data_IF_898842766030
#
_entry.id   IF_898842766030
#
_cell.length_a   1.000
_cell.length_b   1.000
_cell.length_c   1.000
_cell.angle_alpha   90.00
_cell.angle_beta   90.00
_cell.angle_gamma   90.00
#
_symmetry.space_group_name_H-M   'P 1'
#
loop_
_entity.id
_entity.type
_entity.pdbx_description
1 polymer ?
#
# COMPACT_ATOMS: atom_id res chain seq x y z
N UNK A 1 -16.03 5.13 11.71
CA UNK A 1 -14.64 3.89 11.63
C UNK A 1 -14.69 3.37 10.37
N UNK A 2 -13.52 3.60 9.82
CA UNK A 2 -13.12 3.04 8.44
C UNK A 2 -11.87 2.43 8.44
N UNK A 3 -12.05 1.10 7.97
CA UNK A 3 -11.33 0.06 7.50
C UNK A 3 -10.04 0.49 6.94
N UNK A 4 -8.32 0.22 7.22
CA UNK A 4 -7.57 0.88 6.66
C UNK A 4 -7.05 0.49 5.20
N UNK A 5 -7.90 -0.69 4.69
CA UNK A 5 -7.78 -1.25 3.33
C UNK A 5 -8.72 -0.56 2.65
N UNK A 6 -9.51 0.32 3.07
CA UNK A 6 -10.73 1.58 2.19
C UNK A 6 -10.39 2.67 2.30
N UNK A 7 -8.99 3.27 3.20
CA UNK A 7 -8.27 4.50 2.79
C UNK A 7 -7.71 4.41 1.85
N UNK A 8 -6.43 3.36 2.19
CA UNK A 8 -5.82 3.22 1.04
C UNK A 8 -6.44 2.69 -0.54
N UNK A 9 -5.95 3.69 -1.55
CA UNK A 9 -6.40 4.03 -2.62
C UNK A 9 -7.95 5.06 -3.16
N UNK A 10 -7.85 5.06 -1.63
CA UNK A 10 -8.89 6.78 -1.79
C UNK A 10 -7.88 8.07 -3.12
N UNK A 11 -9.15 8.23 -3.72
CA UNK A 11 -8.92 9.65 -4.49
C UNK A 11 -8.80 10.83 -3.04
N UNK A 12 -7.65 11.45 -3.18
CA UNK A 12 -7.27 13.03 -2.66
C UNK A 12 -8.06 14.56 -3.40
N UNK A 13 -8.31 14.67 -3.13
CA UNK A 13 -9.16 15.80 -3.55
C UNK A 13 -9.32 17.43 -2.98
N UNK A 14 -8.56 17.91 -3.45
CA UNK A 14 -8.86 19.37 -3.18
C UNK A 14 -10.20 20.17 -2.59
N UNK A 15 -10.48 20.27 -1.84
CA UNK A 15 -12.13 21.33 -1.97
C UNK A 15 -11.93 23.14 -2.44
N UNK A 16 -11.04 23.58 -2.64
CA UNK A 16 -10.40 24.89 -3.28
C UNK A 16 -11.00 24.60 -4.41
N UNK A 17 -10.00 23.85 -5.95
CA UNK A 17 -9.96 23.75 -6.57
C UNK A 17 -10.83 22.80 -7.36
N UNK A 18 -10.99 21.78 -6.36
CA UNK A 18 -12.64 20.59 -6.98
C UNK A 18 -11.48 19.74 -7.94
N UNK A 19 -9.99 19.86 -7.88
CA UNK A 19 -9.42 18.53 -8.72
C UNK A 19 -8.81 17.48 -8.32
N UNK A 20 -8.63 16.63 -8.32
CA UNK A 20 -7.89 15.16 -7.45
C UNK A 20 -6.19 15.29 -7.87
N UNK A 21 -5.58 15.64 -6.71
CA UNK A 21 -4.58 16.00 -6.06
C UNK A 21 -3.28 14.61 -6.43
N UNK A 22 -3.65 13.05 -5.67
CA UNK A 22 -2.98 12.37 -5.79
C UNK A 22 -4.18 10.84 -5.46
N UNK A 23 -3.71 10.07 -5.09
CA UNK A 23 -4.17 8.69 -4.78
C UNK A 23 -4.06 8.51 -3.14
N UNK A 24 -4.11 7.90 -2.42
CA UNK A 24 -4.03 7.29 -0.95
C UNK A 24 -2.93 6.28 -1.01
N UNK A 25 -1.70 6.27 -1.28
CA UNK A 25 -0.66 5.20 -1.50
C UNK A 25 -0.62 4.20 0.10
N UNK A 26 -0.13 4.73 1.34
CA UNK A 26 0.40 4.33 2.35
C UNK A 26 -0.47 5.31 3.54
N UNK A 27 -0.28 4.57 4.55
CA UNK A 27 -0.97 5.34 5.58
C UNK A 27 0.37 5.36 6.69
N UNK A 28 0.65 6.00 7.81
CA UNK A 28 1.67 6.36 8.63
C UNK A 28 1.00 6.52 9.82
N UNK A 29 1.40 4.99 10.59
CA UNK A 29 0.80 5.27 11.79
C UNK A 29 1.51 5.87 12.84
N UNK A 30 1.27 6.61 13.90
CA UNK A 30 1.83 6.65 15.04
C UNK A 30 1.38 6.09 16.42
N UNK A 31 2.65 5.00 16.68
CA UNK A 31 2.67 3.84 17.70
C UNK A 31 2.46 4.15 19.03
N UNK A 32 2.91 5.11 19.17
CA UNK A 32 2.53 5.62 20.57
C UNK A 32 1.30 6.77 21.01
N UNK A 33 0.84 7.37 20.24
CA UNK A 33 -0.60 8.03 20.32
C UNK A 33 -1.74 6.78 19.88
N UNK A 34 -1.20 5.87 19.19
CA UNK A 34 -1.98 4.99 18.45
C UNK A 34 -2.95 6.02 17.55
N UNK A 35 -2.50 6.65 16.67
CA UNK A 35 -2.80 7.32 15.83
C UNK A 35 -2.57 7.16 14.37
N UNK A 36 -3.38 7.63 13.00
CA UNK A 36 -3.26 7.84 12.25
C UNK A 36 -2.57 9.56 12.09
N UNK A 37 -0.96 9.55 11.60
CA UNK A 37 -0.65 11.33 12.06
C UNK A 37 -0.70 11.65 10.23
N UNK A 38 0.12 10.64 9.33
CA UNK A 38 0.15 10.92 8.00
C UNK A 38 0.04 9.77 7.11
N UNK A 39 -0.85 10.20 5.96
CA UNK A 39 -1.33 9.77 4.66
C UNK A 39 -0.02 10.17 3.57
N UNK A 40 0.74 9.03 3.07
CA UNK A 40 1.78 8.61 1.87
C UNK A 40 0.54 8.91 0.54
N UNK A 41 0.87 10.06 0.26
CA UNK A 41 0.53 10.46 -1.12
C UNK A 41 1.43 9.98 -2.56
N UNK A 42 0.16 9.02 -3.79
CA UNK A 42 0.93 8.58 -4.95
C UNK A 42 0.40 9.98 -5.56
N UNK A 43 1.44 10.80 -6.07
CA UNK A 43 0.89 11.59 -7.52
C UNK A 43 1.78 11.14 -8.76
N UNK A 44 0.59 11.27 -10.03
CA UNK A 44 1.04 11.02 -11.32
C UNK A 44 2.49 11.46 -11.66
N UNK A 45 2.51 12.69 -10.79
CA UNK A 45 4.11 13.90 -11.42
C UNK A 45 4.91 13.54 -10.29
N UNK A 46 4.72 12.56 -9.40
CA UNK A 46 6.06 12.29 -8.26
C UNK A 46 7.40 11.25 -8.94
N UNK A 47 8.12 12.18 -9.73
CA UNK A 47 9.18 11.17 -9.96
C UNK A 47 10.11 11.29 -9.06
N UNK A 48 10.12 12.51 -7.56
CA UNK A 48 11.06 12.99 -6.81
C UNK A 48 10.49 12.33 -5.51
N UNK A 49 11.00 11.61 -4.57
CA UNK A 49 10.39 11.62 -3.16
C UNK A 49 9.39 11.18 -2.52
N UNK A 50 8.73 10.58 -1.16
CA UNK A 50 7.24 10.57 -1.02
C UNK A 50 6.96 11.63 -0.49
N UNK A 51 5.56 11.92 -0.49
CA UNK A 51 4.92 13.11 -0.15
C UNK A 51 3.88 12.66 1.01
N UNK A 52 3.42 13.53 1.72
CA UNK A 52 2.79 13.04 3.03
C UNK A 52 1.51 14.43 2.88
N UNK A 53 0.50 13.85 3.41
CA UNK A 53 -0.55 14.72 4.22
C UNK A 53 -1.03 14.31 5.48
N UNK A 54 -0.44 15.45 6.38
CA UNK A 54 -1.03 15.06 8.27
C UNK A 54 -2.05 15.25 8.21
N UNK A 55 -2.94 14.36 9.14
CA UNK A 55 -4.43 13.70 9.22
C UNK A 55 -5.19 14.99 9.75
N UNK A 56 -4.08 15.98 10.30
CA UNK A 56 -4.41 17.28 10.77
C UNK A 56 -5.52 18.34 9.57
N UNK A 57 -4.21 18.33 8.13
CA UNK A 57 -4.74 18.78 7.26
C UNK A 57 -6.14 18.25 6.92
N UNK A 58 -6.63 16.87 6.85
CA UNK A 58 -7.77 16.55 6.16
C UNK A 58 -9.03 16.92 6.69
N UNK A 59 -10.23 17.63 6.02
CA UNK A 59 -11.23 17.50 5.61
C UNK A 59 -12.31 16.42 6.12
N UNK A 60 -12.32 15.62 5.71
CA UNK A 60 -13.33 14.30 5.97
C UNK A 60 -12.39 13.19 4.81
N UNK A 61 -13.66 11.78 5.40
CA UNK A 61 -12.67 10.77 4.91
C UNK A 61 -13.88 10.19 4.30
N UNK A 62 -14.22 10.41 3.13
CA UNK A 62 -15.55 9.96 2.83
C UNK A 62 -15.04 8.07 1.99
N UNK A 63 -16.14 7.98 1.80
CA UNK A 63 -15.98 6.72 1.01
C UNK A 63 -15.49 6.51 -0.46
N UNK A 64 -15.76 7.77 -1.22
CA UNK A 64 -15.41 7.84 -2.50
C UNK A 64 -14.11 8.42 -2.29
N UNK A 65 -14.30 9.61 -1.56
CA UNK A 65 -12.27 10.03 -1.71
C UNK A 65 -12.23 10.68 -0.06
N UNK A 66 -10.81 11.41 0.10
CA UNK A 66 -10.72 12.11 1.21
C UNK A 66 -10.10 13.82 0.51
N UNK A 67 -10.79 14.04 1.47
CA UNK A 67 -10.42 15.64 1.09
C UNK A 67 -9.96 17.12 2.06
N UNK A 68 -9.27 17.58 0.85
CA UNK A 68 -8.09 18.53 1.94
C UNK A 68 -8.61 19.63 1.46
N UNK A 69 -8.17 20.92 2.23
CA UNK A 69 -8.48 22.10 1.84
C UNK A 69 -7.54 22.74 0.63
N UNK A 70 -6.32 22.46 -0.03
CA UNK A 70 -6.43 22.97 -1.22
C UNK A 70 -4.64 22.26 -1.22
N UNK A 71 -4.28 21.87 -2.37
CA UNK A 71 -2.66 21.39 -2.98
C UNK A 71 -1.68 21.90 -1.85
N UNK A 72 -1.53 22.72 -1.39
CA UNK A 72 -0.59 23.25 -0.49
C UNK A 72 -0.46 22.36 0.94
N UNK A 73 -1.23 21.71 1.49
CA UNK A 73 -1.38 20.96 2.29
C UNK A 73 -0.17 20.02 2.47
N UNK A 74 -0.02 19.17 1.24
CA UNK A 74 0.99 18.12 0.53
C UNK A 74 2.42 18.82 0.83
N UNK A 75 3.35 17.45 1.62
CA UNK A 75 4.16 17.87 2.35
C UNK A 75 5.36 17.03 1.74
N UNK A 76 6.74 17.36 1.12
CA UNK A 76 7.79 16.11 0.96
C UNK A 76 8.25 15.54 2.39
N UNK A 77 8.08 14.48 2.33
CA UNK A 77 8.83 13.80 3.70
C UNK A 77 10.05 13.94 3.90
N UNK A 78 11.04 14.41 3.01
CA UNK A 78 12.31 15.15 2.87
C UNK A 78 12.19 16.28 3.97
N UNK A 79 10.94 16.64 4.27
CA UNK A 79 11.33 18.48 4.75
C UNK A 79 10.21 18.06 6.20
N UNK A 80 9.49 16.73 6.24
CA UNK A 80 9.16 16.49 7.65
C UNK A 80 10.05 15.60 8.47
N UNK A 81 10.25 15.91 9.48
CA UNK A 81 11.31 15.34 10.45
C UNK A 81 10.20 13.93 10.74
N UNK A 82 9.16 14.99 11.28
CA UNK A 82 7.76 13.64 12.43
C UNK A 82 7.58 12.58 11.15
N UNK A 83 6.88 13.06 10.36
CA UNK A 83 7.10 11.89 9.24
C UNK A 83 8.05 11.12 8.74
N UNK A 84 9.53 11.84 9.03
CA UNK A 84 10.64 10.41 8.28
C UNK A 84 11.23 9.74 9.79
N UNK A 85 10.84 10.31 11.22
CA UNK A 85 10.58 9.37 12.32
C UNK A 85 9.96 8.43 12.02
N UNK A 86 8.41 8.67 12.07
CA UNK A 86 7.65 7.42 11.92
C UNK A 86 7.63 6.32 10.72
N UNK A 87 8.04 7.00 9.15
CA UNK A 87 8.29 6.14 8.44
C UNK A 87 9.88 5.27 8.66
N UNK A 88 10.61 5.41 9.40
CA UNK A 88 12.10 4.97 9.70
C UNK A 88 11.76 3.82 11.19
N UNK A 89 10.41 3.98 11.91
CA UNK A 89 10.17 3.43 12.69
C UNK A 89 9.78 1.80 12.26
N UNK A 90 9.34 1.87 10.72
CA UNK A 90 8.66 0.96 10.06
C UNK A 90 7.55 0.29 10.60
N UNK A 91 6.51 0.67 11.46
CA UNK A 91 5.57 0.16 12.36
C UNK A 91 4.69 -0.59 11.59
N UNK A 92 4.42 -1.68 11.19
CA UNK A 92 3.91 -2.31 10.16
C UNK A 92 2.95 -2.82 11.18
N UNK A 93 1.29 -2.43 11.18
CA UNK A 93 0.72 -3.53 12.55
C UNK A 93 -0.26 -3.92 11.43
N UNK A 94 -0.31 -4.57 10.42
CA UNK A 94 -0.83 -5.56 10.13
C UNK A 94 -0.03 -6.65 9.38
N UNK A 95 -0.16 -7.95 10.14
CA UNK A 95 0.72 -9.22 10.04
C UNK A 95 1.09 -9.48 11.63
N UNK A 96 1.20 -8.25 12.44
CA UNK A 96 1.63 -8.38 13.78
C UNK A 96 1.55 -9.38 14.59
N UNK A 97 2.03 -10.05 15.32
CA UNK A 97 1.58 -11.12 16.17
C UNK A 97 0.99 -10.78 17.62
N UNK A 98 -0.28 -10.98 17.59
CA UNK A 98 -1.04 -10.51 18.95
C UNK A 98 -0.67 -11.35 20.14
N UNK A 99 0.11 -10.79 20.94
CA UNK A 99 0.55 -11.60 22.26
C UNK A 99 -0.61 -10.45 23.58
N UNK A 100 -0.74 -11.71 24.46
CA UNK A 100 -1.43 -10.91 25.96
C UNK A 100 -0.29 -10.39 26.33
N UNK A 101 -0.67 -9.26 27.86
CA UNK A 101 0.39 -9.69 28.87
C UNK A 101 1.00 -10.24 29.14
N UNK A 102 0.57 -11.78 29.89
CA UNK A 102 1.02 -12.88 30.30
C UNK A 102 1.81 -13.95 29.04
N UNK A 103 1.86 -13.13 27.37
CA UNK A 103 3.12 -13.59 26.82
C UNK A 103 2.28 -15.20 26.31
N UNK A 104 0.88 -14.85 25.81
CA UNK A 104 0.31 -16.50 25.06
C UNK A 104 0.29 -15.42 23.87
N UNK A 105 0.20 -15.95 22.86
CA UNK A 105 0.27 -15.91 21.23
C UNK A 105 -1.11 -15.85 21.03
N UNK A 106 -1.83 -15.13 20.51
CA UNK A 106 -3.29 -15.37 20.52
C UNK A 106 -3.83 -15.27 18.80
N UNK A 107 -3.05 -14.38 18.03
CA UNK A 107 -3.36 -14.77 16.56
C UNK A 107 -2.92 -13.61 15.57
N UNK A 108 -3.07 -13.03 14.81
CA UNK A 108 -2.53 -11.85 14.18
C UNK A 108 -3.64 -11.09 13.18
N UNK A 109 -2.74 -9.99 13.34
CA UNK A 109 -3.73 -8.54 13.02
C UNK A 109 -3.76 -8.52 11.77
N UNK A 110 -5.01 -8.54 10.83
CA UNK A 110 -5.27 -8.41 9.65
C UNK A 110 -5.90 -6.96 9.33
N UNK A 111 -6.51 -6.16 9.99
CA UNK A 111 -7.09 -5.15 9.36
C UNK A 111 -7.29 -4.04 11.10
N UNK A 112 -7.27 -2.58 10.93
CA UNK A 112 -7.37 -1.91 11.52
C UNK A 112 -8.45 -0.71 11.27
N UNK A 113 -9.10 -0.54 12.16
CA UNK A 113 -10.39 0.46 12.14
C UNK A 113 -9.98 2.12 12.53
N UNK A 114 -9.86 2.94 11.70
CA UNK A 114 -9.48 4.41 12.55
C UNK A 114 -10.82 4.78 12.35
N UNK A 115 -10.53 5.92 13.69
CA UNK A 115 -11.91 6.94 13.81
C UNK A 115 -11.52 7.79 12.68
N UNK A 116 -12.71 8.10 12.00
CA UNK A 116 -12.67 9.41 10.56
C UNK A 116 -12.59 10.92 10.96
N UNK A 117 -12.87 10.60 12.47
CA UNK A 117 -12.82 12.47 12.68
C UNK A 117 -11.73 12.37 13.21
N UNK A 118 -11.59 12.02 14.15
CA UNK A 118 -9.77 11.89 14.99
C UNK A 118 -8.95 11.52 14.90
N UNK A 119 -8.62 10.15 13.95
CA UNK A 119 -7.50 9.88 13.33
C UNK A 119 -7.14 8.61 14.43
N UNK A 120 -7.73 8.42 15.80
CA UNK A 120 -7.39 7.12 16.79
C UNK A 120 -7.78 5.91 15.39
N UNK A 121 -7.06 4.83 16.46
CA UNK A 121 -7.07 3.48 15.71
C UNK A 121 -7.98 3.13 16.79
N UNK A 122 -9.06 2.78 16.60
CA UNK A 122 -10.20 2.34 17.62
C UNK A 122 -10.20 0.95 18.11
N UNK A 123 -10.18 0.25 16.77
CA UNK A 123 -10.33 -1.35 16.93
C UNK A 123 -9.26 -1.98 16.24
N UNK A 124 -8.40 -2.80 16.39
CA UNK A 124 -7.58 -3.86 15.86
C UNK A 124 -8.57 -5.17 15.48
N UNK A 125 -8.63 -5.52 14.31
CA UNK A 125 -8.99 -6.89 14.36
C UNK A 125 -7.86 -7.58 13.59
N UNK A 126 -7.92 -9.48 13.98
CA UNK A 126 -6.98 -10.20 14.27
C UNK A 126 -7.73 -11.72 13.80
N UNK A 127 -6.67 -12.20 13.14
CA UNK A 127 -7.41 -13.48 12.77
C UNK A 127 -6.67 -14.44 14.09
N UNK A 128 -7.95 -15.14 14.46
CA UNK A 128 -7.28 -16.99 15.47
C UNK A 128 -8.15 -17.83 15.27
N UNK A 129 -7.25 -19.10 14.99
CA UNK A 129 -8.35 -20.33 14.64
C UNK A 129 -9.09 -20.17 13.45
N UNK A 130 -9.17 -19.40 12.67
CA UNK A 130 -9.41 -19.45 11.48
C UNK A 130 -10.82 -18.53 11.74
N UNK A 131 -10.88 -17.84 13.07
CA UNK A 131 -12.25 -17.02 13.57
C UNK A 131 -11.68 -15.72 13.77
N UNK A 132 -11.76 -14.59 13.29
CA UNK A 132 -11.99 -13.10 13.17
C UNK A 132 -12.09 -12.46 14.71
N UNK A 133 -11.12 -12.21 15.44
CA UNK A 133 -11.69 -11.36 16.92
C UNK A 133 -11.43 -9.73 16.53
N UNK A 134 -11.53 -9.23 17.56
CA UNK A 134 -11.95 -7.67 17.52
C UNK A 134 -11.25 -7.33 19.20
N UNK A 135 -10.28 -6.28 19.17
CA UNK A 135 -9.49 -5.43 20.42
C UNK A 135 -10.05 -4.30 20.19
N UNK A 136 -10.02 -3.47 21.16
CA UNK A 136 -10.33 -2.05 21.25
C UNK A 136 -8.69 -1.50 21.44
N UNK A 137 -8.68 -0.55 21.46
CA UNK A 137 -7.32 0.49 21.14
C UNK A 137 -7.16 0.52 23.03
N UNK A 138 -7.77 0.95 23.94
CA UNK A 138 -7.78 1.07 25.24
C UNK A 138 -7.53 -0.32 26.02
N UNK A 139 -7.43 -1.37 25.38
CA UNK A 139 -7.19 -3.04 26.00
C UNK A 139 -5.34 -3.03 24.94
N UNK A 140 -4.97 -2.35 23.68
CA UNK A 140 -3.46 -2.54 23.69
C UNK A 140 -3.08 -1.39 24.22
N UNK A 141 -1.57 -2.16 24.68
CA UNK A 141 -0.87 -1.98 25.80
C UNK A 141 0.17 -1.29 24.53
N UNK A 142 0.57 -2.09 23.57
CA UNK A 142 1.88 -1.55 22.79
C UNK A 142 1.54 -2.15 21.45
N UNK A 143 2.12 -1.31 20.59
CA UNK A 143 1.43 -1.42 18.86
C UNK A 143 3.17 -1.53 18.44
N UNK A 144 3.75 -2.40 18.39
CA UNK A 144 4.72 -2.46 17.99
C UNK A 144 5.28 -3.09 16.39
N UNK A 145 6.56 -3.03 15.72
CA UNK A 145 6.72 -3.99 14.55
C UNK A 145 6.44 -5.12 14.47
N UNK A 146 6.52 -6.03 15.05
CA UNK A 146 6.24 -7.30 15.24
C UNK A 146 5.48 -8.32 16.23
N UNK A 147 5.32 -7.21 17.02
CA UNK A 147 4.11 -7.93 18.56
C UNK A 147 3.02 -6.29 18.41
N UNK A 148 2.08 -6.97 18.61
CA UNK A 148 0.92 -6.21 19.30
C UNK A 148 0.49 -6.69 20.40
N UNK A 149 0.92 -5.80 21.78
CA UNK A 149 0.53 -6.50 23.24
C UNK A 149 -1.14 -6.14 23.49
N UNK A 150 -1.85 -7.11 24.08
CA UNK A 150 -3.02 -6.54 24.46
C UNK A 150 -3.12 -6.69 26.17
N UNK A 151 -3.98 -6.16 27.11
CA UNK A 151 -3.96 -6.51 28.22
C UNK A 151 -5.65 -7.43 28.65
N UNK A 152 -6.27 -7.90 27.94
CA UNK A 152 -7.24 -8.67 27.58
C UNK A 152 -7.32 -9.91 27.02
N UNK A 153 -8.70 -11.12 27.13
CA UNK A 153 -9.07 -11.72 26.51
C UNK A 153 -10.16 -11.29 25.58
N UNK A 154 -9.63 -11.46 23.91
CA UNK A 154 -10.07 -10.81 22.85
C UNK A 154 -11.84 -11.05 22.64
N UNK A 155 -12.64 -10.34 22.51
CA UNK A 155 -13.81 -10.05 21.77
C UNK A 155 -14.32 -10.64 20.41
N UNK A 156 -14.95 -11.70 20.25
CA UNK A 156 -15.81 -12.30 19.27
C UNK A 156 -16.73 -10.63 18.47
N UNK A 157 -16.30 -11.14 17.14
CA UNK A 157 -16.83 -9.48 16.42
C UNK A 157 -18.61 -9.97 16.63
N UNK A 158 -19.54 -8.97 17.75
CA UNK A 158 -21.05 -9.07 17.63
C UNK A 158 -21.72 -8.30 16.43
N UNK A 159 -21.84 -9.41 15.43
CA UNK A 159 -22.82 -8.53 14.34
C UNK A 159 -24.56 -8.68 15.24
N UNK A 160 -24.16 -7.58 16.03
CA UNK A 160 -25.50 -6.25 16.17
C UNK A 160 -25.62 -5.48 15.56
N UNK A 161 -26.08 -5.10 14.56
CA UNK A 161 -27.21 -4.37 13.48
C UNK A 161 -27.86 -4.13 14.73
N UNK A 162 -28.14 -2.57 15.00
CA UNK A 162 -29.11 -1.84 16.15
C UNK A 162 -30.95 -2.21 15.31
N UNK A 163 -31.05 -3.31 15.88
CA UNK A 163 -32.61 -3.46 16.18
C UNK A 163 -33.54 -2.81 17.17
N UNK A 164 -33.51 -1.74 17.62
CA UNK A 164 -34.64 -1.36 18.44
C UNK A 164 -35.96 -2.17 18.76
N UNK A 165 -35.51 -3.30 19.89
CA UNK A 165 -36.86 -3.84 20.13
C UNK A 165 -37.93 -2.75 21.24
N UNK A 166 -38.38 -2.20 20.57
CA UNK A 166 -39.62 -1.70 21.45
C UNK A 166 -40.45 -2.95 21.52
N UNK A 167 -40.37 -2.71 22.81
CA UNK A 167 -41.68 -3.68 23.72
C UNK A 167 -43.25 -3.16 23.17
N UNK A 168 -43.59 -3.63 22.02
CA UNK A 168 -45.34 -3.45 21.95
C UNK A 168 -45.90 -5.04 22.47
N UNK A 169 -47.37 -4.95 23.49
CA UNK A 169 -47.74 -6.22 23.75
C UNK A 169 -48.94 -6.85 22.83
N UNK A 170 -48.82 -8.46 22.44
CA UNK A 170 -50.21 -9.03 21.28
C UNK A 170 -51.22 -8.67 21.59
N UNK A 171 -51.57 -8.66 20.46
CA UNK A 171 -53.05 -9.21 19.90
C UNK A 171 -53.39 -9.27 18.66
N UNK A 172 -53.70 -10.71 18.73
CA UNK A 172 -54.18 -11.28 17.54
C UNK A 172 -55.45 -11.19 17.28
N UNK A 173 -56.26 -11.44 15.84
CA UNK A 173 -56.07 -12.29 15.21
C UNK A 173 -56.20 -12.23 13.36
N UNK A 174 -56.36 -13.31 13.16
CA UNK A 174 -56.57 -13.75 11.50
C UNK A 174 -56.88 -13.16 10.02
N UNK A 175 -55.80 -13.70 9.38
CA UNK A 175 -56.62 -14.31 8.24
C UNK A 175 -55.50 -14.74 7.12
N UNK A 176 -55.61 -16.22 6.92
CA UNK A 176 -55.86 -16.80 5.48
C UNK A 176 -54.23 -16.69 4.63
N UNK A 177 -53.89 -17.41 4.36
CA UNK A 177 -53.23 -17.81 2.81
C UNK A 177 -54.03 -18.11 1.47
N UNK A 178 -53.94 -17.51 0.52
CA UNK A 178 -52.28 -18.55 0.02
C UNK A 178 -51.80 -17.45 -1.24
N UNK A 179 -50.23 -18.69 -1.05
CA UNK A 179 -50.04 -19.38 -2.55
C UNK A 179 -49.57 -18.58 -3.71
N UNK A 180 -48.77 -18.73 -4.65
CA UNK A 180 -48.56 -19.12 -5.70
C UNK A 180 -46.69 -19.29 -6.31
N UNK A 181 -46.40 -20.41 -6.52
CA UNK A 181 -45.75 -20.88 -6.95
C UNK A 181 -45.05 -19.87 -8.47
N UNK A 182 -43.77 -19.47 -9.34
CA UNK A 182 -43.72 -20.00 -10.23
C UNK A 182 -42.38 -19.96 -10.18
N UNK A 183 -41.70 -21.52 -10.89
CA UNK A 183 -40.72 -21.67 -11.30
C UNK A 183 -40.26 -21.38 -13.04
N UNK A 184 -39.00 -20.89 -13.35
CA UNK A 184 -38.28 -20.93 -14.76
C UNK A 184 -37.35 -21.42 -14.57
N UNK A 185 -37.03 -22.57 -15.15
CA UNK A 185 -35.40 -22.69 -15.21
C UNK A 185 -35.17 -22.12 -16.64
N UNK A 186 -33.54 -22.34 -16.90
CA UNK A 186 -33.32 -22.51 -18.26
C UNK A 186 -31.59 -22.18 -18.51
N UNK A 187 -30.85 -22.74 -18.13
CA UNK A 187 -29.39 -23.47 -18.70
C UNK A 187 -28.77 -22.71 -19.72
N UNK A 188 -27.52 -22.22 -20.27
CA UNK A 188 -26.74 -22.92 -20.90
C UNK A 188 -25.33 -22.93 -20.11
N UNK A 189 -24.65 -23.93 -20.26
CA UNK A 189 -23.01 -24.46 -19.49
C UNK A 189 -22.50 -23.50 -20.91
N UNK A 190 -20.72 -23.29 -20.31
CA UNK A 190 -20.13 -24.68 -20.44
C UNK A 190 -18.51 -23.68 -20.13
N UNK A 191 -18.16 -24.59 -19.37
CA UNK A 191 -16.13 -25.24 -19.33
C UNK A 191 -15.43 -23.77 -19.25
N UNK A 192 -14.33 -23.87 -18.19
CA UNK A 192 -12.89 -24.36 -17.67
C UNK A 192 -11.86 -24.25 -18.72
N UNK A 193 -10.22 -23.57 -18.09
CA UNK A 193 -9.51 -24.51 -17.25
C UNK A 193 -8.64 -23.48 -16.69
N UNK A 194 -9.00 -23.88 -15.25
CA UNK A 194 -7.84 -24.11 -14.09
C UNK A 194 -6.12 -23.66 -14.63
N UNK A 195 -5.42 -22.79 -13.84
CA UNK A 195 -4.80 -23.50 -12.61
C UNK A 195 -3.18 -23.74 -13.18
N UNK A 196 -2.08 -23.35 -12.50
CA UNK A 196 -1.30 -24.25 -11.74
C UNK A 196 -0.30 -22.94 -11.27
N UNK A 197 0.28 -23.22 -10.11
CA UNK A 197 1.24 -22.66 -9.19
C UNK A 197 2.43 -22.64 -9.92
N UNK A 198 4.03 -22.49 -9.43
CA UNK A 198 4.42 -22.24 -7.80
C UNK A 198 6.10 -21.60 -7.79
N UNK A 199 6.42 -21.41 -6.96
CA UNK A 199 7.76 -21.09 -5.84
C UNK A 199 8.94 -21.06 -7.02
N UNK A 200 9.81 -20.55 -6.26
CA UNK A 200 11.03 -20.69 -4.73
C UNK A 200 11.79 -19.84 -5.36
N UNK A 201 12.89 -19.40 -3.87
CA UNK A 201 13.55 -18.53 -3.06
C UNK A 201 14.87 -18.20 -3.47
N UNK A 202 15.67 -17.09 -3.38
CA UNK A 202 17.29 -17.74 -2.71
C UNK A 202 18.11 -16.27 -2.73
N UNK A 203 18.66 -15.85 -1.95
CA UNK A 203 19.42 -14.91 -1.40
C UNK A 203 20.88 -15.43 -1.47
N UNK A 204 22.10 -14.67 -1.36
CA UNK A 204 22.50 -14.47 0.02
C UNK A 204 23.25 -12.80 0.03
N UNK A 205 24.03 -12.60 1.10
CA UNK A 205 25.12 -11.44 2.05
C UNK A 205 25.73 -11.38 1.47
N UNK A 206 26.62 -10.18 1.31
CA UNK A 206 27.54 -9.79 2.61
C UNK A 206 28.23 -8.13 2.05
N UNK A 207 28.15 -7.41 3.37
CA UNK A 207 29.03 -6.28 3.88
C UNK A 207 29.78 -4.94 2.72
N UNK A 208 30.42 -4.23 2.91
CA UNK A 208 30.57 -3.27 4.41
C UNK A 208 30.94 -1.44 3.15
N UNK A 209 30.59 -0.99 5.01
CA UNK A 209 30.97 0.23 5.50
C UNK A 209 31.83 1.35 3.82
N UNK A 210 31.19 2.71 4.51
CA UNK A 210 32.09 4.34 4.03
C UNK A 210 31.13 5.01 3.40
N UNK A 211 31.20 5.99 4.56
CA UNK A 211 30.34 7.33 4.48
C UNK A 211 31.65 8.50 3.85
N UNK A 212 30.48 9.26 2.64
CA UNK A 212 31.06 10.75 2.53
C UNK A 212 29.61 11.73 1.80
N UNK A 213 29.25 12.62 2.19
CA UNK A 213 28.31 13.94 1.31
C UNK A 213 29.47 14.74 1.07
N UNK A 214 29.29 15.99 -0.08
CA UNK A 214 28.44 15.68 -0.85
C UNK A 214 29.25 16.34 -2.15
N UNK A 215 28.76 16.09 -3.56
CA UNK A 215 29.48 16.62 -4.84
C UNK A 215 28.31 16.26 -6.22
N UNK A 216 27.52 17.17 -6.21
CA UNK A 216 26.92 17.76 -7.15
C UNK A 216 27.69 17.78 -8.42
N UNK A 217 27.50 16.51 -9.35
CA UNK A 217 27.68 16.37 -10.75
C UNK A 217 27.07 15.31 -10.96
N UNK A 218 26.46 16.32 -12.34
CA UNK A 218 25.91 14.76 -13.38
C UNK A 218 26.41 13.74 -13.86
N UNK A 219 26.20 12.79 -14.14
CA UNK A 219 26.89 11.33 -14.50
C UNK A 219 26.95 10.22 -13.24
N UNK A 220 26.05 9.47 -12.67
CA UNK A 220 25.94 8.95 -12.25
C UNK A 220 24.73 7.88 -12.15
N UNK A 221 24.89 6.78 -12.75
CA UNK A 221 23.62 5.91 -12.98
C UNK A 221 23.30 5.26 -11.36
N UNK A 222 21.83 5.51 -11.12
CA UNK A 222 21.55 4.94 -10.21
C UNK A 222 21.10 3.29 -10.06
N UNK A 223 21.60 2.53 -9.23
CA UNK A 223 21.67 0.95 -9.04
C UNK A 223 20.61 0.82 -9.76
N UNK A 224 19.14 0.90 -10.47
CA UNK A 224 18.35 0.74 -11.15
C UNK A 224 18.47 0.86 -12.58
N UNK A 225 19.31 2.27 -13.05
CA UNK A 225 19.88 1.94 -14.56
C UNK A 225 21.15 1.33 -14.28
N UNK A 226 22.08 0.97 -13.90
CA UNK A 226 23.05 0.10 -13.47
C UNK A 226 22.45 -1.27 -13.84
N UNK A 227 21.61 -2.20 -13.29
CA UNK A 227 21.04 -3.23 -13.46
C UNK A 227 20.58 -3.48 -14.88
N UNK A 228 19.88 -2.27 -15.21
CA UNK A 228 19.54 -1.93 -16.74
C UNK A 228 20.31 -2.01 -18.02
N UNK A 229 21.31 -1.08 -17.62
CA UNK A 229 23.03 -1.75 -18.25
C UNK A 229 23.36 -2.82 -18.46
N UNK A 230 23.19 -3.73 -17.35
CA UNK A 230 23.59 -5.06 -16.94
C UNK A 230 22.76 -6.08 -17.80
N UNK A 231 21.65 -5.66 -17.86
CA UNK A 231 20.55 -6.47 -18.83
C UNK A 231 20.99 -6.41 -20.12
N UNK A 232 21.61 -5.38 -20.40
CA UNK A 232 21.52 -5.10 -22.19
C UNK A 232 22.33 -6.00 -22.57
N UNK A 233 23.39 -6.42 -21.75
CA UNK A 233 24.68 -7.04 -22.14
C UNK A 233 24.39 -8.26 -22.81
N UNK A 234 24.94 -8.68 -23.68
CA UNK A 234 24.71 -9.90 -24.96
C UNK A 234 23.44 -9.77 -25.57
N UNK A 235 22.54 -8.88 -25.20
CA UNK A 235 21.18 -8.70 -26.30
C UNK A 235 21.79 -7.87 -27.44
N UNK A 236 21.01 -8.01 -28.54
CA UNK A 236 21.15 -7.89 -29.76
C UNK A 236 20.34 -6.42 -29.82
N UNK A 237 20.54 -5.07 -30.37
CA UNK A 237 19.47 -4.40 -31.22
C UNK A 237 18.74 -4.53 -32.46
N UNK A 238 17.32 -3.99 -32.46
CA UNK A 238 16.60 -3.96 -33.88
C UNK A 238 16.92 -2.87 -34.73
N UNK A 239 17.04 -1.88 -33.94
CA UNK A 239 17.33 -0.85 -34.75
C UNK A 239 18.89 0.13 -34.77
N UNK A 240 19.68 0.70 -35.60
CA UNK A 240 20.72 1.65 -35.61
C UNK A 240 20.51 3.06 -34.69
N UNK A 241 21.22 2.51 -33.40
CA UNK A 241 21.23 4.08 -32.20
C UNK A 241 22.41 4.61 -32.08
N UNK A 242 22.29 5.75 -32.23
CA UNK A 242 23.66 6.67 -31.91
C UNK A 242 23.67 6.61 -30.27
N UNK A 243 24.88 6.06 -30.27
CA UNK A 243 25.20 6.25 -28.58
C UNK A 243 26.31 7.72 -27.92
N UNK A 244 26.14 8.02 -26.73
CA UNK A 244 26.87 8.92 -26.43
C UNK A 244 28.15 9.65 -26.91
N UNK A 245 28.80 8.63 -27.07
CA UNK A 245 30.45 8.86 -27.97
C UNK A 245 30.85 9.03 -29.48
N UNK A 246 28.87 9.56 -30.06
CA UNK A 246 28.84 9.84 -31.56
C UNK A 246 29.19 8.27 -32.30
N UNK A 247 29.25 7.46 -31.80
CA UNK A 247 29.14 5.78 -32.03
C UNK A 247 28.05 5.26 -32.27
N UNK A 248 27.76 4.78 -33.85
CA UNK A 248 26.48 3.69 -34.04
C UNK A 248 26.56 2.40 -34.05
N UNK A 249 25.39 2.12 -33.20
CA UNK A 249 25.34 1.16 -32.59
C UNK A 249 24.32 -0.20 -33.71
N UNK A 250 24.98 -0.55 -34.72
CA UNK A 250 23.74 -1.17 -35.65
C UNK A 250 23.15 -2.18 -35.66
N UNK A 251 21.68 -1.90 -36.09
CA UNK A 251 20.36 -3.00 -36.15
C UNK A 251 21.57 -4.18 -36.52
N UNK A 252 21.01 -5.65 -34.87
CA UNK A 252 21.65 -6.65 -35.38
C UNK A 252 22.82 -7.25 -34.58
N UNK A 253 23.68 -5.86 -34.40
CA UNK A 253 24.55 -6.09 -33.89
C UNK A 253 24.47 -5.99 -31.72
N UNK A 254 25.75 -6.82 -31.57
CA UNK A 254 25.08 -7.63 -29.63
C UNK A 254 25.99 -6.00 -28.61
N UNK A 255 25.67 -5.19 -27.92
CA UNK A 255 25.63 -4.92 -26.73
C UNK A 255 26.75 -5.56 -26.12
N UNK A 256 27.89 -5.03 -26.01
CA UNK A 256 29.28 -5.61 -24.81
C UNK A 256 29.60 -4.81 -23.97
N UNK A 257 29.88 -5.04 -22.70
CA UNK A 257 30.50 -4.29 -22.04
C UNK A 257 31.16 -3.12 -22.11
N UNK A 258 31.53 -3.40 -23.38
CA UNK A 258 31.94 -1.78 -23.87
C UNK A 258 31.57 -0.72 -24.26
N UNK A 259 30.35 -1.43 -25.23
CA UNK A 259 29.18 -0.27 -25.53
C UNK A 259 28.32 0.13 -24.25
N UNK A 260 28.53 -0.28 -23.22
CA UNK A 260 27.54 -0.15 -21.88
C UNK A 260 28.52 1.20 -21.58
N UNK A 261 29.82 0.97 -21.35
CA UNK A 261 30.51 2.27 -20.80
C UNK A 261 30.40 3.73 -21.66
N UNK A 262 29.78 3.81 -23.17
CA UNK A 262 29.48 4.44 -23.84
C UNK A 262 28.26 5.38 -23.60
N UNK A 263 27.30 4.52 -22.87
CA UNK A 263 26.00 5.01 -22.24
C UNK A 263 26.16 5.59 -21.18
N UNK A 264 26.92 6.87 -21.06
CA UNK A 264 26.16 7.86 -20.16
C UNK A 264 25.25 9.12 -19.73
N UNK A 265 24.68 8.79 -20.80
CA UNK A 265 23.09 9.81 -20.88
C UNK A 265 22.29 8.60 -20.06
N UNK A 266 21.12 9.72 -19.78
CA UNK A 266 19.60 8.38 -19.64
C UNK A 266 18.94 8.73 -21.01
N UNK A 267 18.95 9.34 -21.99
CA UNK A 267 18.31 9.39 -23.55
C UNK A 267 18.93 8.27 -24.18
N UNK A 268 20.09 8.10 -24.00
CA UNK A 268 20.78 6.75 -24.90
C UNK A 268 20.36 5.52 -24.13
N UNK A 269 20.25 5.53 -22.67
CA UNK A 269 19.63 4.21 -22.48
C UNK A 269 18.31 4.12 -22.65
N UNK A 270 17.76 5.60 -22.34
CA UNK A 270 16.55 4.82 -23.15
C UNK A 270 15.73 4.15 -24.48
N UNK A 271 16.68 4.87 -25.47
CA UNK A 271 16.78 4.65 -26.98
C UNK A 271 17.08 2.83 -27.10
N UNK A 272 17.86 2.72 -26.51
CA UNK A 272 19.36 1.55 -25.93
C UNK A 272 17.79 0.45 -25.63
N UNK A 273 16.83 0.73 -24.55
CA UNK A 273 15.55 -0.07 -24.22
C UNK A 273 14.65 -0.11 -24.96
N UNK A 274 14.52 1.23 -25.72
CA UNK A 274 13.28 0.75 -26.50
C UNK A 274 13.65 -0.10 -27.85
N UNK A 275 14.48 -0.53 -28.65
CA UNK A 275 14.91 -1.06 -29.65
C UNK A 275 15.67 -2.04 -29.42
N UNK A 276 15.62 -2.63 -28.00
CA UNK A 276 16.28 -4.08 -27.39
C UNK A 276 15.52 -5.10 -27.99
N UNK A 277 15.87 -6.37 -28.66
CA UNK A 277 14.64 -7.41 -29.03
C UNK A 277 14.86 -8.09 -27.78
N UNK A 278 13.85 -8.04 -27.46
CA UNK A 278 13.24 -9.31 -26.78
C UNK A 278 13.67 -10.62 -27.23
N UNK A 279 13.95 -11.44 -26.36
CA UNK A 279 14.27 -12.81 -26.21
C UNK A 279 12.71 -13.40 -26.03
#
# INVERSE_FOLDING_TARGET
MKPTKEIVGLRIISILDGTQVGVVKDLVLNPQEKTLDFVIVDQPTDIFGAKVIAFADLLGLGEFAMTIPNPGVIQDVAQNIEAQRLLKQDTRVLGTKVLTKKGQLIGEVTELLIDEETGQIAVCLFEAQGEMHQVGVEEVITLGKELLIVEGSPSVPNHQMTETKREIKIQAPDVAVPIEETVFTKDVDLATEENISEDVDLAPKVDSLGEVAPIENETSFNLFEQRQLQYFIGKKVEKDIILDNTEVLRAGERITPDIVTHITSRSTLMEVTSHLQKN
#
